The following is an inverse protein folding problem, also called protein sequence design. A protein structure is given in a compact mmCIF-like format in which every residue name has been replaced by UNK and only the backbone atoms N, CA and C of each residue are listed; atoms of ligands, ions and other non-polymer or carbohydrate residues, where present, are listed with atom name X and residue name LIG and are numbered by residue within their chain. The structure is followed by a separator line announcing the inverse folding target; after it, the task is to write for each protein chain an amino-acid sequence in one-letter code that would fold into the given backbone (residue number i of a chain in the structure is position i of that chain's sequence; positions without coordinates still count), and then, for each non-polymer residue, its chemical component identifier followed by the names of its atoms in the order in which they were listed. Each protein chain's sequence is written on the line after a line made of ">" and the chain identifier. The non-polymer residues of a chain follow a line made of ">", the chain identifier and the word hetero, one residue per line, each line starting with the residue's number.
data_IF_350160313167
#
_entry.id   IF_350160313167
#
_cell.length_a   1.000
_cell.length_b   1.000
_cell.length_c   1.000
_cell.angle_alpha   90.00
_cell.angle_beta   90.00
_cell.angle_gamma   90.00
#
_symmetry.space_group_name_H-M   'P 1'
#
loop_
_entity.id
_entity.type
_entity.pdbx_description
1 polymer ?
#
# COMPACT_ATOMS: atom_id res chain seq x y z
N UNK A 1 -12.56 -10.97 3.47
CA UNK A 1 -13.49 -9.84 4.14
C UNK A 1 -12.96 -8.66 4.73
N UNK A 2 -11.99 -9.13 5.24
CA UNK A 2 -11.11 -8.31 6.16
C UNK A 2 -10.55 -7.29 5.27
N UNK A 3 -9.72 -7.77 4.52
CA UNK A 3 -8.56 -7.52 3.00
C UNK A 3 -9.40 -6.64 2.38
N UNK A 4 -10.77 -6.44 2.02
CA UNK A 4 -11.44 -5.77 1.42
C UNK A 4 -11.91 -4.25 1.90
N UNK A 5 -12.24 -4.27 3.40
CA UNK A 5 -11.88 -3.57 4.08
C UNK A 5 -10.83 -2.54 4.05
N UNK A 6 -9.58 -3.22 4.37
CA UNK A 6 -8.30 -2.60 4.38
C UNK A 6 -8.40 -2.13 2.77
N UNK A 7 -8.68 -2.62 2.41
CA UNK A 7 -8.15 -2.20 0.43
C UNK A 7 -8.75 -1.08 0.48
N UNK A 8 -10.31 -0.79 1.15
CA UNK A 8 -11.23 0.40 0.77
C UNK A 8 -10.45 1.49 1.70
N UNK A 9 -10.19 1.39 3.00
CA UNK A 9 -9.26 2.42 3.38
C UNK A 9 -8.07 2.91 3.16
N UNK A 10 -7.41 1.84 2.40
CA UNK A 10 -6.12 2.42 1.86
C UNK A 10 -6.51 3.12 0.38
N UNK A 11 -7.25 3.03 -0.14
CA UNK A 11 -8.30 3.54 -1.28
C UNK A 11 -8.81 5.49 -0.77
N UNK A 12 -9.80 5.57 0.18
CA UNK A 12 -9.90 6.54 0.53
C UNK A 12 -9.22 7.31 1.04
N UNK A 13 -8.18 7.34 1.49
CA UNK A 13 -6.93 7.90 2.65
C UNK A 13 -6.07 8.15 1.43
N UNK A 14 -5.70 7.55 0.28
CA UNK A 14 -4.89 7.95 -0.61
C UNK A 14 -6.10 8.80 -1.33
N UNK A 15 -7.19 8.95 -1.77
CA UNK A 15 -7.81 9.91 -2.30
C UNK A 15 -7.86 11.15 -1.59
N UNK A 16 -7.64 11.00 -0.17
CA UNK A 16 -7.82 12.23 0.70
C UNK A 16 -6.42 13.10 0.18
N UNK A 17 -5.37 12.36 0.52
CA UNK A 17 -4.19 12.38 0.15
C UNK A 17 -3.78 13.24 -1.32
N UNK A 18 -4.55 13.06 -2.37
CA UNK A 18 -4.65 12.86 -3.60
C UNK A 18 -5.21 14.59 -3.66
N UNK A 19 -6.01 14.46 -3.26
CA UNK A 19 -6.98 15.78 -3.39
C UNK A 19 -6.27 17.36 -1.96
N UNK A 20 -5.32 17.02 -1.69
CA UNK A 20 -4.53 17.69 -1.04
C UNK A 20 -3.27 17.68 -0.86
N UNK A 21 -2.49 17.65 -2.35
CA UNK A 21 -1.41 17.31 -2.69
C UNK A 21 -0.09 18.02 -2.39
N UNK A 22 -0.89 19.52 -2.75
CA UNK A 22 -0.36 20.39 -2.05
C UNK A 22 -0.12 21.15 -0.61
N UNK A 23 -0.50 20.78 0.07
CA UNK A 23 -0.46 20.79 1.54
C UNK A 23 0.46 20.08 2.44
N UNK A 24 1.72 20.70 2.93
CA UNK A 24 2.19 19.91 4.19
C UNK A 24 1.62 20.83 5.79
N UNK A 25 1.47 19.54 6.29
CA UNK A 25 0.96 20.04 7.66
C UNK A 25 1.19 18.18 8.75
N UNK A 26 1.24 19.30 9.66
CA UNK A 26 1.46 18.38 11.21
C UNK A 26 -0.22 17.75 11.59
N UNK A 27 0.32 16.63 11.77
CA UNK A 27 -0.73 15.33 12.07
C UNK A 27 -0.64 15.40 13.75
N UNK A 28 0.07 14.64 13.87
CA UNK A 28 1.27 14.89 15.65
C UNK A 28 2.09 15.57 15.69
N UNK A 29 1.77 16.89 16.25
CA UNK A 29 3.10 17.55 16.37
C UNK A 29 4.58 17.15 16.34
N UNK A 30 5.76 17.36 16.06
CA UNK A 30 6.70 16.75 16.19
C UNK A 30 6.49 15.19 16.15
N UNK A 31 5.94 14.56 15.46
CA UNK A 31 5.92 13.14 15.57
C UNK A 31 5.62 12.70 13.93
N UNK A 32 4.48 13.00 13.62
CA UNK A 32 3.91 12.61 12.33
C UNK A 32 3.20 13.62 11.47
N UNK A 33 4.14 13.98 10.59
CA UNK A 33 3.77 14.88 9.56
C UNK A 33 2.28 14.43 8.13
N UNK A 34 1.71 15.05 7.71
CA UNK A 34 1.08 14.45 6.27
C UNK A 34 1.52 15.44 5.25
N UNK A 35 2.54 14.56 4.27
CA UNK A 35 2.90 15.43 2.83
C UNK A 35 2.60 14.35 1.86
N UNK A 36 2.57 14.72 0.82
CA UNK A 36 2.12 14.06 -0.19
C UNK A 36 3.85 14.06 -0.97
N UNK A 37 3.67 12.18 -1.59
CA UNK A 37 5.09 11.71 -2.40
C UNK A 37 4.49 11.23 -3.62
N UNK A 38 4.98 11.15 -4.35
CA UNK A 38 4.63 10.16 -5.80
C UNK A 38 6.00 9.50 -5.58
N UNK A 39 5.98 7.90 -4.96
CA UNK A 39 7.01 6.97 -4.58
C UNK A 39 7.02 5.91 -5.96
N UNK A 40 7.59 6.17 -7.06
CA UNK A 40 7.96 5.75 -8.07
C UNK A 40 9.18 4.54 -8.23
N UNK A 41 9.35 3.91 -6.47
CA UNK A 41 10.35 3.04 -6.30
C UNK A 41 9.49 1.30 -5.64
N UNK A 42 10.10 0.89 -4.81
CA UNK A 42 10.09 0.37 -3.67
C UNK A 42 10.70 0.59 -2.47
N UNK A 43 10.73 0.64 -1.14
CA UNK A 43 11.36 0.92 -0.14
C UNK A 43 12.91 0.88 -0.05
N UNK A 44 13.15 2.22 0.49
CA UNK A 44 14.26 2.69 0.22
C UNK A 44 15.29 3.18 -1.15
N UNK A 45 14.22 3.36 -2.02
CA UNK A 45 14.65 3.88 -3.00
C UNK A 45 14.86 2.99 -4.50
N UNK A 46 14.99 1.35 -3.82
CA UNK A 46 15.06 0.15 -5.11
C UNK A 46 14.14 0.20 -6.07
N UNK A 47 14.51 0.08 -7.30
CA UNK A 47 14.33 -0.10 -8.26
C UNK A 47 13.13 1.14 -9.25
N UNK A 48 13.77 2.12 -8.90
CA UNK A 48 13.23 3.43 -9.04
C UNK A 48 13.13 3.54 -10.75
N UNK A 49 12.18 3.78 -11.30
CA UNK A 49 11.99 4.02 -12.90
C UNK A 49 11.33 2.75 -13.11
N UNK A 50 11.93 1.73 -12.57
CA UNK A 50 11.22 0.18 -13.02
C UNK A 50 10.44 -0.34 -13.03
N UNK A 51 9.05 0.59 -13.19
CA UNK A 51 7.55 0.09 -12.40
C UNK A 51 6.96 -0.78 -13.00
N UNK A 52 7.33 -1.38 -14.02
CA UNK A 52 6.98 -2.29 -14.92
C UNK A 52 7.75 -3.90 -14.41
N UNK A 53 8.44 -4.22 -13.72
CA UNK A 53 9.18 -5.14 -13.25
C UNK A 53 8.41 -5.08 -11.60
N UNK A 54 8.38 -3.80 -10.87
CA UNK A 54 7.85 -3.96 -9.92
C UNK A 54 6.31 -4.37 -9.50
N UNK A 55 5.58 -3.82 -11.05
CA UNK A 55 3.95 -4.35 -11.55
C UNK A 55 4.02 -6.05 -11.37
N UNK A 56 5.12 -6.25 -12.15
CA UNK A 56 5.07 -8.10 -12.04
C UNK A 56 5.39 -8.99 -10.89
N UNK A 57 6.32 -8.59 -10.33
CA UNK A 57 6.69 -8.89 -9.09
C UNK A 57 5.38 -8.92 -7.86
N UNK A 58 4.53 -7.71 -7.39
CA UNK A 58 3.84 -7.51 -6.92
C UNK A 58 2.27 -8.03 -6.99
N UNK A 59 2.10 -8.06 -8.44
CA UNK A 59 1.19 -9.09 -8.86
C UNK A 59 1.23 -10.42 -8.45
N UNK A 60 2.52 -11.06 -8.89
CA UNK A 60 2.57 -12.51 -8.60
C UNK A 60 2.38 -12.90 -7.26
N UNK A 61 2.94 -11.83 -5.99
CA UNK A 61 3.00 -11.44 -4.94
C UNK A 61 1.55 -11.88 -4.12
N UNK A 62 1.06 -10.78 -5.02
CA UNK A 62 -0.48 -10.80 -4.20
C UNK A 62 -1.28 -11.72 -4.61
N UNK A 63 -0.97 -12.32 -5.74
CA UNK A 63 -1.73 -13.42 -6.94
C UNK A 63 -1.67 -14.55 -5.55
N UNK A 64 -0.26 -15.01 -5.01
CA UNK A 64 0.52 -16.13 -3.97
C UNK A 64 -0.71 -16.09 -2.77
N UNK A 65 -0.72 -14.42 -2.51
CA UNK A 65 -1.01 -14.12 -0.83
C UNK A 65 -2.63 -14.46 -0.82
N UNK A 66 -3.24 -14.08 -2.07
CA UNK A 66 -4.61 -14.00 -1.86
C UNK A 66 -5.42 -15.75 -2.54
N UNK A 67 -4.50 -16.13 -3.26
CA UNK A 67 -4.42 -18.17 -3.24
C UNK A 67 -4.46 -18.66 -2.18
N UNK A 68 -3.10 -18.21 -1.32
CA UNK A 68 -3.13 -19.02 0.07
C UNK A 68 -4.31 -18.50 1.03
N UNK A 69 -5.39 -17.27 1.20
CA UNK A 69 -6.12 -16.79 1.88
C UNK A 69 -7.45 -17.70 1.27
N UNK A 70 -7.55 -17.58 0.30
CA UNK A 70 -9.16 -18.11 -1.01
C UNK A 70 -9.13 -19.36 0.37
N UNK A 71 -8.14 -20.54 -0.23
CA UNK A 71 -7.98 -21.25 0.16
C UNK A 71 -7.91 -22.30 1.57
N UNK A 72 -7.70 -21.20 2.26
CA UNK A 72 -7.53 -21.17 4.17
C UNK A 72 -6.45 -22.36 3.81
N UNK A 73 -4.70 -22.40 3.84
CA UNK A 73 -4.05 -22.97 3.63
C UNK A 73 -3.14 -22.85 5.52
N UNK A 74 -3.68 -21.80 5.97
CA UNK A 74 -3.68 -21.37 7.45
C UNK A 74 -4.46 -22.00 8.50
N UNK A 75 -4.03 -23.06 9.74
CA UNK A 75 -5.16 -23.14 10.63
C UNK A 75 -5.44 -22.37 11.52
N UNK A 76 -4.13 -20.76 11.52
CA UNK A 76 -4.17 -19.95 12.45
C UNK A 76 -4.98 -18.86 12.56
N UNK A 77 -6.02 -18.39 12.91
CA UNK A 77 -6.68 -17.59 12.83
C UNK A 77 -6.00 -16.25 12.72
N UNK A 78 -4.73 -15.77 13.47
CA UNK A 78 -3.81 -14.99 13.37
C UNK A 78 -2.63 -15.08 12.15
N UNK A 79 -2.78 -16.01 12.06
CA UNK A 79 -1.77 -16.08 10.29
C UNK A 79 -3.09 -15.47 9.10
N UNK A 80 -4.17 -15.63 9.26
CA UNK A 80 -5.40 -15.54 8.22
C UNK A 80 -5.62 -13.72 8.27
N UNK A 81 -5.36 -13.46 9.54
CA UNK A 81 -5.57 -12.10 9.83
C UNK A 81 -4.01 -11.25 9.16
N UNK A 82 -2.87 -11.84 9.38
CA UNK A 82 -1.64 -10.94 9.19
C UNK A 82 -1.61 -10.92 7.63
N UNK A 83 -1.92 -12.45 7.13
CA UNK A 83 -1.98 -12.28 5.69
C UNK A 83 -2.89 -11.40 5.15
N UNK A 84 -4.35 -11.33 5.43
CA UNK A 84 -4.90 -10.29 5.08
C UNK A 84 -4.81 -8.53 4.88
N UNK A 85 -3.87 -8.29 5.82
CA UNK A 85 -3.29 -6.92 5.87
C UNK A 85 -2.29 -7.34 4.69
N UNK A 86 -1.65 -7.74 5.05
CA UNK A 86 -0.37 -7.96 3.67
C UNK A 86 -1.04 -8.37 1.96
N UNK A 87 -1.42 -8.59 2.11
CA UNK A 87 -2.03 -8.96 0.69
C UNK A 87 -2.84 -7.94 0.31
N UNK A 88 -3.83 -7.00 1.59
CA UNK A 88 -4.62 -5.74 0.72
C UNK A 88 -3.53 -4.86 0.85
N UNK A 89 -2.67 -4.19 1.71
CA UNK A 89 -1.65 -3.20 1.47
C UNK A 89 -0.78 -3.54 -0.32
N UNK A 90 -0.60 -4.54 -0.07
CA UNK A 90 -0.18 -5.19 -1.80
C UNK A 90 -0.90 -4.92 -2.80
N UNK A 91 -2.45 -5.46 -2.93
CA UNK A 91 -3.31 -5.08 -3.69
C UNK A 91 -3.14 -3.44 -3.54
N UNK A 92 -3.43 -3.16 -2.81
CA UNK A 92 -3.73 -1.08 -2.80
C UNK A 92 -2.76 -0.81 -3.93
N UNK A 93 -1.16 -1.07 -3.44
CA UNK A 93 0.02 -0.23 -4.08
C UNK A 93 0.23 -0.55 -5.25
N UNK A 94 -0.45 -2.27 -5.89
CA UNK A 94 -0.80 -2.34 -7.33
C UNK A 94 -1.14 -1.64 -7.92
N UNK A 95 -2.89 -1.76 -7.45
CA UNK A 95 -3.59 -0.77 -7.98
C UNK A 95 -3.07 0.62 -8.45
N UNK A 96 -2.03 1.47 -7.44
CA UNK A 96 -1.90 2.57 -7.94
C UNK A 96 -0.99 2.52 -9.06
N UNK A 97 0.50 1.54 -8.88
CA UNK A 97 1.33 1.49 -9.73
C UNK A 97 0.83 0.93 -11.23
N UNK A 98 -0.34 0.42 -11.45
CA UNK A 98 -0.98 0.17 -12.82
C UNK A 98 -2.15 1.29 -13.00
N UNK A 99 -2.79 2.20 -12.22
CA UNK A 99 -3.51 3.81 -12.91
C UNK A 99 -2.69 4.62 -12.67
N UNK A 100 -1.70 4.97 -11.37
CA UNK A 100 -1.05 6.20 -11.78
C UNK A 100 0.22 6.30 -12.11
N UNK A 101 0.69 4.97 -12.05
CA UNK A 101 2.52 4.60 -12.82
C UNK A 101 3.51 5.13 -11.12
N UNK A 102 2.54 5.41 -10.05
CA UNK A 102 3.64 5.31 -8.66
C UNK A 102 2.22 4.85 -7.69
N UNK A 103 3.37 4.86 -6.85
CA UNK A 103 2.10 4.84 -5.05
C UNK A 103 2.16 6.24 -4.35
N UNK A 104 0.98 6.42 -4.04
CA UNK A 104 0.87 7.74 -3.73
C UNK A 104 1.08 7.50 -1.85
N UNK A 105 2.19 7.94 -1.39
CA UNK A 105 2.55 7.87 0.13
C UNK A 105 2.28 9.06 0.82
N UNK A 106 1.53 9.12 1.95
CA UNK A 106 1.35 10.58 2.50
C UNK A 106 1.56 11.15 4.23
N UNK A 107 1.87 9.43 4.85
CA UNK A 107 2.46 9.25 6.35
C UNK A 107 4.22 9.78 6.19
N UNK A 108 4.42 10.96 6.83
CA UNK A 108 5.99 10.88 7.22
C UNK A 108 6.36 10.67 8.62
N UNK A 109 7.13 10.28 8.71
CA UNK A 109 7.64 10.09 10.59
C UNK A 109 8.42 11.59 11.00
N UNK A 110 8.74 12.34 11.61
CA UNK A 110 9.71 13.42 12.17
C UNK A 110 9.92 12.77 13.22
N UNK A 111 11.49 12.48 12.85
CA UNK A 111 12.28 12.45 14.21
C UNK A 111 13.52 13.29 13.88
#
# INVERSE_FOLDING_TARGET
>A
MISFLLVLVDRLSKSYAIARKTETFDIIPGFIRFIYVENRGIAFGLFQGKTFVIIVLSFIAVFLLVYLLLFNKFDSRLANISLSFIAAGGIGNLYDRIVNGFVVDFIEFSF
#
